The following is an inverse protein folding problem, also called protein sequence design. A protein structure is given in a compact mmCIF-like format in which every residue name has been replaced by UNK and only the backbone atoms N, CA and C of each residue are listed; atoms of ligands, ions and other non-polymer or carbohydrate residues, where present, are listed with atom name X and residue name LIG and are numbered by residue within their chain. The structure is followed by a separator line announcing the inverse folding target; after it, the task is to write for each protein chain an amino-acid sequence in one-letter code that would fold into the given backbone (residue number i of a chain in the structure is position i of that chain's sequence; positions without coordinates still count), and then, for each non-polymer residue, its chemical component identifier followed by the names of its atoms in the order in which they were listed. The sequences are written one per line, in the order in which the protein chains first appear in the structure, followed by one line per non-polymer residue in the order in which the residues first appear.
data_IF_233442685508
#
_entry.id   IF_233442685508
#
_cell.length_a   1.000
_cell.length_b   1.000
_cell.length_c   1.000
_cell.angle_alpha   90.00
_cell.angle_beta   90.00
_cell.angle_gamma   90.00
#
_symmetry.space_group_name_H-M   'P 1'
#
loop_
_entity.id
_entity.type
_entity.pdbx_description
1 polymer ?
#
# COMPACT_ATOMS: atom_id res chain seq x y z
N UNK A 1 -9.11 -20.17 -16.90
CA UNK A 1 -9.93 -18.55 -16.11
C UNK A 1 -10.90 -18.19 -16.76
N UNK A 2 -12.03 -18.16 -15.87
CA UNK A 2 -13.39 -17.15 -15.95
C UNK A 2 -13.39 -15.75 -16.21
N UNK A 3 -13.57 -15.61 -17.69
CA UNK A 3 -13.94 -13.83 -17.65
C UNK A 3 -14.24 -13.04 -16.90
N UNK A 4 -14.10 -11.83 -16.98
CA UNK A 4 -14.81 -10.89 -16.08
C UNK A 4 -16.11 -10.67 -16.28
N UNK A 5 -17.18 -10.78 -16.99
CA UNK A 5 -18.26 -10.64 -17.21
C UNK A 5 -19.00 -12.53 -16.50
N UNK A 6 -18.75 -13.47 -16.44
CA UNK A 6 -18.33 -14.93 -15.81
C UNK A 6 -18.40 -14.60 -14.71
N UNK A 7 -17.23 -13.84 -13.94
CA UNK A 7 -17.52 -13.41 -12.51
C UNK A 7 -18.09 -12.35 -12.08
N UNK A 8 -18.50 -11.36 -12.83
CA UNK A 8 -19.44 -10.37 -11.96
C UNK A 8 -20.61 -10.84 -11.76
N UNK A 9 -21.04 -11.64 -13.13
CA UNK A 9 -22.00 -12.53 -13.02
C UNK A 9 -22.47 -13.70 -11.81
N UNK A 10 -21.64 -14.43 -11.54
CA UNK A 10 -21.10 -15.06 -10.36
C UNK A 10 -21.39 -14.28 -9.30
N UNK A 11 -20.81 -13.62 -9.35
CA UNK A 11 -20.94 -12.48 -7.60
C UNK A 11 -22.60 -12.09 -7.74
N UNK A 12 -22.84 -11.04 -8.55
CA UNK A 12 -24.42 -10.56 -8.48
C UNK A 12 -25.19 -12.27 -8.36
N UNK A 13 -25.42 -13.03 -8.84
CA UNK A 13 -26.13 -14.19 -8.33
C UNK A 13 -26.01 -14.13 -7.40
N UNK A 14 -24.80 -14.68 -6.98
CA UNK A 14 -24.82 -15.33 -5.22
C UNK A 14 -25.41 -14.24 -3.98
N UNK A 15 -24.60 -13.22 -4.71
CA UNK A 15 -25.26 -11.86 -4.03
C UNK A 15 -27.10 -11.97 -3.78
N UNK A 16 -27.71 -12.10 -5.26
CA UNK A 16 -29.21 -12.24 -5.23
C UNK A 16 -29.39 -13.66 -4.44
N UNK A 17 -29.10 -14.59 -4.04
CA UNK A 17 -29.50 -15.69 -3.54
C UNK A 17 -29.10 -15.72 -2.23
N UNK A 18 -28.52 -15.03 -1.73
CA UNK A 18 -28.45 -14.59 -0.22
C UNK A 18 -28.75 -13.41 0.22
N UNK A 19 -29.80 -12.51 -0.80
CA UNK A 19 -30.80 -11.33 -0.76
C UNK A 19 -29.79 -10.27 0.18
N UNK A 20 -28.59 -9.95 -0.56
CA UNK A 20 -27.74 -9.13 0.29
C UNK A 20 -28.85 -7.59 -0.47
N UNK A 21 -28.27 -6.66 0.92
CA UNK A 21 -29.09 -5.47 0.46
C UNK A 21 -28.40 -4.74 -0.80
N UNK A 22 -26.97 -4.66 -0.91
CA UNK A 22 -26.08 -4.24 -2.12
C UNK A 22 -25.10 -4.34 -2.28
N UNK A 23 -24.37 -4.19 -3.61
CA UNK A 23 -23.44 -5.10 -3.87
C UNK A 23 -22.20 -3.59 -4.40
N UNK A 24 -20.92 -3.71 -3.96
CA UNK A 24 -20.21 -2.68 -4.81
C UNK A 24 -18.97 -3.12 -4.84
N UNK A 25 -18.30 -2.37 -5.97
CA UNK A 25 -16.37 -2.88 -5.86
C UNK A 25 -15.82 -1.99 -5.42
N UNK A 26 -14.43 -2.88 -5.29
CA UNK A 26 -13.58 -1.65 -4.97
C UNK A 26 -11.81 -1.78 -5.67
N UNK A 27 -10.66 -1.45 -4.99
CA UNK A 27 -9.74 -1.77 -5.48
C UNK A 27 -9.54 -1.81 -7.69
N UNK A 28 -8.38 -2.44 -7.49
CA UNK A 28 -7.73 -2.10 -8.96
C UNK A 28 -8.39 -1.70 -10.37
N UNK A 29 -9.68 -2.56 -10.33
CA UNK A 29 -10.77 -3.19 -11.58
C UNK A 29 -11.91 -1.09 -11.23
N UNK A 30 -11.81 -0.58 -10.38
CA UNK A 30 -12.58 0.53 -10.03
C UNK A 30 -11.49 1.70 -10.59
N UNK A 31 -10.04 1.12 -10.45
CA UNK A 31 -8.97 2.52 -10.97
C UNK A 31 -8.66 2.39 -12.65
N UNK A 32 -9.32 3.49 -13.58
CA UNK A 32 -9.00 3.34 -14.83
C UNK A 32 -7.73 3.60 -15.17
N UNK A 33 -6.68 4.13 -14.30
CA UNK A 33 -4.93 4.01 -14.19
C UNK A 33 -4.75 2.64 -14.03
N UNK A 34 -5.03 1.56 -13.29
CA UNK A 34 -4.66 0.69 -13.01
C UNK A 34 -4.25 -0.42 -14.27
N UNK A 35 -3.46 -0.78 -14.58
CA UNK A 35 -2.82 -1.94 -15.58
C UNK A 35 -3.84 -3.20 -15.53
N UNK A 36 -4.38 -3.02 -16.60
CA UNK A 36 -5.64 -4.33 -16.85
C UNK A 36 -4.90 -5.60 -17.04
N UNK A 37 -4.70 -6.46 -16.06
CA UNK A 37 -4.13 -7.96 -16.26
C UNK A 37 -5.15 -9.15 -15.72
N UNK A 38 -4.54 -10.14 -15.76
CA UNK A 38 -5.23 -11.66 -15.37
C UNK A 38 -4.55 -11.31 -13.72
N UNK A 39 -3.53 -10.54 -13.15
CA UNK A 39 -3.67 -10.48 -11.51
C UNK A 39 -4.04 -9.37 -10.72
N UNK A 40 -5.86 -8.88 -11.55
CA UNK A 40 -6.43 -8.07 -11.13
C UNK A 40 -7.44 -9.20 -10.32
N UNK A 41 -7.60 -8.44 -8.84
CA UNK A 41 -8.92 -9.36 -7.75
C UNK A 41 -10.13 -8.15 -8.14
N UNK A 42 -10.95 -9.28 -7.71
CA UNK A 42 -12.34 -8.46 -7.03
C UNK A 42 -12.73 -8.31 -5.60
N UNK A 43 -12.16 -7.08 -5.05
CA UNK A 43 -12.59 -6.70 -4.50
C UNK A 43 -13.59 -6.39 -4.12
N UNK A 44 -14.52 -6.75 -3.54
CA UNK A 44 -15.98 -6.78 -3.39
C UNK A 44 -16.72 -6.96 -1.67
N UNK A 45 -17.73 -5.62 -2.06
CA UNK A 45 -18.45 -5.72 -0.53
C UNK A 45 -20.18 -5.96 -1.04
N UNK A 46 -20.32 -6.88 0.31
CA UNK A 46 -21.58 -7.20 0.16
C UNK A 46 -22.56 -6.52 1.27
N UNK A 47 -23.03 -5.84 1.39
CA UNK A 47 -23.61 -5.05 2.50
C UNK A 47 -25.01 -5.87 2.63
N UNK A 48 -25.06 -6.49 4.12
CA UNK A 48 -26.13 -7.27 4.79
C UNK A 48 -26.71 -7.33 5.90
N UNK A 49 -27.91 -7.76 6.04
CA UNK A 49 -29.02 -7.18 7.08
C UNK A 49 -28.49 -8.32 8.03
N UNK A 50 -28.20 -9.73 7.84
CA UNK A 50 -27.68 -10.57 8.75
C UNK A 50 -26.42 -11.20 8.86
N UNK A 51 -25.47 -10.42 9.53
CA UNK A 51 -24.01 -10.67 9.51
C UNK A 51 -23.75 -12.17 9.63
N UNK A 52 -24.45 -12.47 11.05
CA UNK A 52 -24.57 -13.48 11.53
C UNK A 52 -24.94 -14.86 11.23
N UNK A 53 -25.96 -14.41 10.57
CA UNK A 53 -27.01 -16.30 9.77
C UNK A 53 -25.77 -16.03 8.76
N UNK A 54 -25.48 -15.42 8.14
CA UNK A 54 -24.27 -15.66 7.00
C UNK A 54 -23.33 -16.24 7.20
N UNK A 55 -22.16 -16.26 8.23
CA UNK A 55 -21.18 -16.56 8.80
C UNK A 55 -21.67 -18.07 9.48
N UNK A 56 -22.76 -18.14 9.96
CA UNK A 56 -23.00 -19.27 10.94
C UNK A 56 -23.04 -20.26 9.87
N UNK A 57 -23.18 -20.36 8.83
CA UNK A 57 -23.67 -21.35 7.65
C UNK A 57 -22.42 -20.85 6.18
N UNK A 58 -21.47 -21.59 6.07
CA UNK A 58 -20.34 -20.87 4.89
C UNK A 58 -20.16 -21.71 3.82
N UNK A 59 -21.44 -22.76 3.90
CA UNK A 59 -21.46 -23.75 2.29
C UNK A 59 -21.97 -22.51 1.27
N UNK A 60 -22.90 -21.60 1.20
CA UNK A 60 -22.38 -21.03 0.13
C UNK A 60 -21.32 -20.41 -0.67
N UNK A 61 -20.15 -20.06 0.28
CA UNK A 61 -18.52 -20.32 -0.64
C UNK A 61 -18.69 -20.96 -1.82
N UNK A 62 -18.93 -22.13 -1.32
CA UNK A 62 -18.99 -23.18 -2.48
C UNK A 62 -19.39 -22.76 -3.59
N UNK A 63 -20.13 -21.82 -3.81
CA UNK A 63 -20.94 -21.43 -5.34
C UNK A 63 -19.94 -20.39 -6.21
N UNK A 64 -19.12 -20.01 -4.98
CA UNK A 64 -17.95 -19.27 -6.06
C UNK A 64 -16.89 -20.51 -6.83
N UNK A 65 -16.82 -21.47 -6.48
CA UNK A 65 -15.91 -22.74 -7.01
C UNK A 65 -14.94 -23.31 -6.40
N UNK A 66 -14.08 -24.05 -6.64
CA UNK A 66 -12.84 -24.74 -5.73
C UNK A 66 -11.76 -23.27 -5.81
N UNK A 67 -11.27 -23.45 -4.68
CA UNK A 67 -9.83 -22.84 -4.04
C UNK A 67 -9.14 -23.70 -4.34
N UNK A 68 -7.53 -22.85 -4.49
CA UNK A 68 -6.58 -22.92 -4.33
C UNK A 68 -6.23 -22.81 -2.84
N UNK A 69 -6.90 -21.85 -2.87
CA UNK A 69 -6.52 -21.46 -0.62
C UNK A 69 -7.30 -20.50 -0.81
N UNK A 70 -7.62 -20.45 0.79
CA UNK A 70 -8.56 -19.55 1.25
C UNK A 70 -7.94 -18.49 2.46
N UNK A 71 -8.51 -17.76 2.87
CA UNK A 71 -8.29 -16.55 4.22
C UNK A 71 -8.76 -16.09 4.49
N UNK A 72 -9.36 -16.17 5.58
CA UNK A 72 -10.69 -15.56 6.47
C UNK A 72 -10.30 -14.57 7.48
N UNK A 73 -10.52 -12.84 7.48
CA UNK A 73 -10.09 -12.25 8.37
C UNK A 73 -11.16 -11.44 9.15
N UNK A 74 -10.98 -11.58 10.38
CA UNK A 74 -11.70 -10.42 11.19
C UNK A 74 -11.67 -9.00 11.31
N UNK A 75 -12.53 -8.30 10.53
CA UNK A 75 -12.40 -6.93 10.84
C UNK A 75 -13.76 -6.35 11.72
N UNK A 76 -13.28 -5.62 13.05
CA UNK A 76 -14.69 -4.99 13.83
C UNK A 76 -16.16 -5.68 13.49
N UNK A 77 -16.65 -5.40 12.50
CA UNK A 77 -18.08 -5.53 12.20
C UNK A 77 -17.99 -6.10 11.22
N UNK A 78 -16.95 -6.04 10.44
CA UNK A 78 -17.27 -7.01 9.09
C UNK A 78 -16.41 -8.17 8.88
N UNK A 79 -16.93 -8.56 7.98
CA UNK A 79 -15.44 -10.28 7.82
C UNK A 79 -15.03 -10.37 6.14
N UNK A 80 -14.13 -10.59 5.91
CA UNK A 80 -13.10 -10.61 4.81
C UNK A 80 -13.13 -11.75 4.47
N UNK A 81 -13.73 -12.07 3.32
CA UNK A 81 -13.29 -14.05 2.74
C UNK A 81 -11.99 -13.70 1.39
N UNK A 82 -10.75 -14.30 1.62
CA UNK A 82 -10.05 -13.91 0.61
C UNK A 82 -9.56 -15.28 -0.36
N UNK A 83 -10.22 -15.55 -1.45
CA UNK A 83 -10.06 -16.87 -2.18
C UNK A 83 -9.58 -17.16 -3.21
N UNK A 84 -8.28 -17.47 -3.51
CA UNK A 84 -7.88 -17.42 -5.04
C UNK A 84 -8.41 -19.01 -5.01
N UNK A 85 -8.87 -18.95 -6.90
CA UNK A 85 -9.82 -20.29 -7.59
C UNK A 85 -8.77 -21.26 -8.32
N UNK A 86 -9.04 -22.34 -8.58
CA UNK A 86 -7.98 -23.10 -9.38
C UNK A 86 -8.35 -22.49 -11.01
N UNK A 87 -9.20 -21.86 -11.16
CA UNK A 87 -9.24 -20.95 -12.33
C UNK A 87 -7.92 -19.74 -12.46
N UNK A 88 -7.33 -19.27 -11.57
CA UNK A 88 -6.46 -18.21 -11.28
C UNK A 88 -7.22 -16.82 -10.69
N UNK A 89 -8.58 -16.85 -11.02
CA UNK A 89 -9.41 -15.95 -10.26
C UNK A 89 -9.04 -15.58 -8.85
N UNK A 90 -9.12 -13.92 -8.22
CA UNK A 90 -9.35 -14.37 -7.02
C UNK A 90 -10.11 -13.02 -6.24
N UNK A 91 -11.24 -13.66 -5.80
CA UNK A 91 -12.31 -12.85 -4.74
C UNK A 91 -12.12 -12.57 -3.48
N UNK A 92 -12.21 -10.89 -3.01
CA UNK A 92 -11.57 -10.97 -1.94
C UNK A 92 -13.16 -9.90 -1.68
N UNK A 93 -13.71 -10.87 -0.88
CA UNK A 93 -15.12 -10.79 -0.58
C UNK A 93 -15.30 -9.98 1.15
N UNK A 94 -16.01 -9.01 1.29
CA UNK A 94 -16.24 -8.19 2.79
C UNK A 94 -17.84 -8.37 2.84
N UNK A 95 -17.57 -9.01 3.73
CA UNK A 95 -19.70 -8.92 4.40
C UNK A 95 -19.36 -7.97 5.34
N UNK A 96 -19.93 -6.86 5.02
CA UNK A 96 -20.56 -5.31 6.09
C UNK A 96 -21.85 -5.95 6.00
N UNK A 97 -21.88 -5.14 7.98
CA UNK A 97 -23.34 -5.03 8.10
C UNK A 97 -24.07 -3.62 7.26
N UNK A 98 -25.15 -3.51 6.88
CA UNK A 98 -25.67 -2.23 6.68
C UNK A 98 -25.48 -0.91 7.48
N UNK A 99 -25.23 -0.82 9.13
CA UNK A 99 -25.40 0.09 9.86
C UNK A 99 -23.61 0.84 9.24
N UNK A 100 -22.32 -0.28 8.91
CA UNK A 100 -21.23 -0.11 8.95
C UNK A 100 -20.69 0.59 7.13
N UNK A 101 -21.47 0.86 6.62
CA UNK A 101 -21.46 0.83 5.27
C UNK A 101 -20.61 2.47 4.85
N UNK A 102 -20.43 2.88 6.25
CA UNK A 102 -19.69 4.51 6.42
C UNK A 102 -18.48 3.69 6.39
N UNK A 103 -18.33 3.15 7.65
CA UNK A 103 -16.49 2.36 7.32
C UNK A 103 -16.14 1.89 6.58
N UNK A 104 -16.92 1.15 5.66
CA UNK A 104 -16.54 0.05 4.37
C UNK A 104 -15.99 1.70 3.34
N UNK A 105 -16.49 2.56 3.53
CA UNK A 105 -16.75 3.68 2.57
C UNK A 105 -14.99 4.35 2.90
N UNK A 106 -15.29 4.89 3.63
CA UNK A 106 -14.29 5.58 4.72
C UNK A 106 -12.84 4.58 4.52
N UNK A 107 -12.55 3.62 4.21
CA UNK A 107 -11.47 2.44 4.13
C UNK A 107 -10.79 2.24 2.78
N UNK A 108 -12.32 2.62 1.88
CA UNK A 108 -11.51 1.91 0.68
C UNK A 108 -11.41 3.89 -0.38
N UNK A 109 -9.99 3.46 -0.82
CA UNK A 109 -10.22 4.66 -2.34
C UNK A 109 -11.30 5.26 -2.53
N UNK A 110 -11.86 4.14 -3.56
CA UNK A 110 -12.46 4.42 -4.91
C UNK A 110 -13.40 2.71 -4.90
N UNK A 111 -14.48 3.62 -5.19
CA UNK A 111 -15.57 2.49 -5.52
C UNK A 111 -17.04 2.27 -6.64
N UNK A 112 -17.07 1.33 -6.97
CA UNK A 112 -18.15 1.23 -8.03
C UNK A 112 -19.49 0.72 -7.46
N UNK A 113 -20.65 0.95 -7.68
CA UNK A 113 -21.70 0.27 -7.08
C UNK A 113 -22.19 -0.48 -8.14
N UNK A 114 -22.29 -2.00 -8.05
CA UNK A 114 -22.78 -2.95 -8.53
C UNK A 114 -24.60 -3.56 -8.98
N UNK A 115 -25.28 -2.97 -7.33
CA UNK A 115 -26.36 -3.57 -7.48
C UNK A 115 -26.68 -2.88 -5.97
N UNK A 116 -27.59 -1.76 -6.01
CA UNK A 116 -28.57 -0.71 -4.93
C UNK A 116 -29.36 -1.02 -5.06
N UNK A 117 -30.76 -1.70 -4.75
CA UNK A 117 -31.88 -1.28 -5.07
C UNK A 117 -32.75 -0.93 -4.32
N UNK A 118 -31.79 -0.50 -2.90
CA UNK A 118 -32.47 0.50 -1.51
C UNK A 118 -31.96 1.90 -1.66
N UNK A 119 -30.93 2.05 -2.89
CA UNK A 119 -30.12 3.60 -2.48
C UNK A 119 -29.04 3.92 -1.10
N UNK A 120 -28.71 2.52 -1.02
CA UNK A 120 -28.02 2.33 0.06
C UNK A 120 -26.46 3.39 0.46
N UNK A 121 -25.91 3.50 -0.85
CA UNK A 121 -24.52 4.13 -1.10
C UNK A 121 -24.81 5.48 -1.73
N UNK A 122 -26.23 5.83 -2.12
CA UNK A 122 -26.55 6.97 -2.80
C UNK A 122 -25.85 8.08 -1.94
N UNK A 123 -25.87 8.37 -0.23
CA UNK A 123 -25.02 9.21 0.33
C UNK A 123 -23.58 9.40 0.15
N UNK A 124 -22.93 8.68 -0.20
CA UNK A 124 -21.41 8.36 -0.57
C UNK A 124 -20.85 8.66 -1.98
N UNK A 125 -19.84 9.41 -2.11
CA UNK A 125 -19.43 9.85 -3.19
C UNK A 125 -17.86 9.24 -3.35
N UNK A 126 -17.48 8.10 -4.30
CA UNK A 126 -16.11 7.88 -4.10
C UNK A 126 -15.16 8.47 -4.16
N UNK A 127 -14.51 8.59 -3.17
CA UNK A 127 -12.90 9.40 -2.96
C UNK A 127 -11.69 9.36 -3.09
N UNK A 128 -11.09 9.03 -4.69
CA UNK A 128 -9.93 7.89 -4.90
C UNK A 128 -8.75 8.51 -4.40
N UNK A 129 -8.45 9.06 -3.26
CA UNK A 129 -7.16 10.00 -2.55
C UNK A 129 -6.48 8.61 -1.92
N UNK A 130 -6.82 7.84 -1.28
CA UNK A 130 -6.20 6.77 -0.10
C UNK A 130 -4.87 6.96 -0.55
N UNK A 131 -4.14 6.43 -1.87
CA UNK A 131 -2.90 6.81 -1.98
C UNK A 131 -2.23 8.01 -2.63
N UNK A 132 -3.12 8.89 -2.81
CA UNK A 132 -2.38 10.14 -3.40
C UNK A 132 -1.58 10.63 -2.72
N UNK A 133 -0.45 11.52 -2.66
CA UNK A 133 0.31 12.30 -2.31
C UNK A 133 0.33 13.67 -1.62
N UNK A 134 0.18 14.39 -1.18
CA UNK A 134 0.14 15.45 -0.20
C UNK A 134 1.20 16.21 0.06
N UNK A 135 1.36 17.56 -0.10
CA UNK A 135 2.65 17.85 0.22
C UNK A 135 2.64 17.98 1.58
N UNK A 136 4.21 17.80 1.88
CA UNK A 136 4.42 17.52 3.32
C UNK A 136 4.66 18.62 4.58
N UNK A 137 4.25 19.53 5.40
CA UNK A 137 4.56 20.40 6.25
C UNK A 137 6.02 20.35 6.82
N UNK A 138 6.59 21.58 6.86
CA UNK A 138 7.71 21.40 7.57
C UNK A 138 8.07 20.69 8.65
N UNK A 139 6.76 20.38 9.31
CA UNK A 139 7.29 19.65 10.62
C UNK A 139 7.50 18.20 10.23
N UNK A 140 6.96 17.62 9.64
CA UNK A 140 6.54 16.13 8.69
C UNK A 140 7.83 15.92 8.03
N UNK A 141 8.39 16.95 7.22
CA UNK A 141 9.38 16.91 6.54
C UNK A 141 10.86 16.98 7.53
N UNK A 142 11.21 17.21 8.63
CA UNK A 142 11.58 17.94 10.24
C UNK A 142 11.83 16.03 10.39
N UNK A 143 10.47 15.86 11.07
CA UNK A 143 10.31 14.35 11.75
C UNK A 143 10.65 13.05 10.78
N UNK A 144 10.57 13.29 9.19
CA UNK A 144 11.01 12.11 8.59
C UNK A 144 12.70 12.25 8.19
N UNK A 145 13.25 13.53 8.55
CA UNK A 145 14.61 13.06 8.33
C UNK A 145 15.41 12.95 9.56
N UNK A 146 14.84 13.34 10.66
CA UNK A 146 15.42 13.00 12.03
C UNK A 146 14.95 11.43 12.07
N UNK A 147 13.88 10.75 11.63
CA UNK A 147 13.81 9.21 12.06
C UNK A 147 15.22 8.81 11.19
N UNK A 148 14.81 9.00 9.32
CA UNK A 148 16.05 8.69 8.70
C UNK A 148 16.96 8.05 9.22
N UNK A 149 17.79 9.28 9.50
CA UNK A 149 19.04 9.40 10.60
C UNK A 149 19.23 8.57 11.73
N UNK A 150 18.16 8.60 12.63
CA UNK A 150 18.10 8.10 13.75
C UNK A 150 18.15 6.62 13.70
N UNK A 151 17.63 5.91 12.61
CA UNK A 151 17.03 4.58 12.90
C UNK A 151 18.37 3.94 11.73
N UNK A 152 18.57 4.85 10.96
CA UNK A 152 20.07 4.27 10.61
C UNK A 152 21.78 4.11 11.39
N UNK A 153 20.96 4.59 12.19
CA UNK A 153 22.30 3.96 13.79
C UNK A 153 22.35 2.74 14.24
N UNK A 154 20.77 2.05 13.52
CA UNK A 154 20.03 0.92 13.90
C UNK A 154 20.74 -0.03 13.11
N UNK A 155 20.91 0.51 11.81
CA UNK A 155 21.40 -0.31 10.87
C UNK A 155 22.68 -0.41 11.00
N UNK A 156 23.41 0.67 11.17
CA UNK A 156 24.75 0.14 11.35
C UNK A 156 25.05 -0.44 12.91
N UNK A 157 24.79 -0.94 13.36
CA UNK A 157 24.29 -1.36 14.93
C UNK A 157 24.71 -3.08 14.69
N UNK A 158 23.29 -3.35 13.40
CA UNK A 158 22.95 -4.89 13.40
C UNK A 158 24.16 -5.10 12.45
N UNK A 159 24.70 -4.59 11.22
CA UNK A 159 25.77 -4.23 10.26
C UNK A 159 27.07 -5.10 11.35
N UNK A 160 27.38 -4.16 12.42
CA UNK A 160 28.46 -4.46 13.08
C UNK A 160 28.43 -5.96 14.02
N UNK A 161 27.25 -5.92 14.21
CA UNK A 161 27.14 -7.04 15.29
C UNK A 161 26.92 -8.61 14.62
N UNK A 162 26.86 -7.83 13.12
CA UNK A 162 26.20 -9.51 12.19
C UNK A 162 24.78 -9.88 11.54
N UNK A 163 24.27 -8.74 12.50
CA UNK A 163 22.52 -9.13 12.64
C UNK A 163 21.75 -8.58 11.67
N UNK A 164 21.84 -9.91 10.73
CA UNK A 164 21.78 -8.97 9.03
C UNK A 164 20.24 -8.94 9.14
N UNK A 165 19.43 -10.18 9.59
CA UNK A 165 17.68 -9.13 9.45
C UNK A 165 17.42 -8.30 10.18
N UNK A 166 18.04 -8.25 11.59
CA UNK A 166 17.77 -6.74 12.53
C UNK A 166 17.82 -5.68 11.25
N UNK A 167 19.52 -5.48 10.37
CA UNK A 167 19.60 -4.52 9.64
C UNK A 167 19.01 -4.59 8.74
N UNK A 168 18.76 -5.36 7.65
CA UNK A 168 18.28 -5.24 6.88
C UNK A 168 16.45 -4.90 7.17
N UNK A 169 15.76 -5.12 7.83
CA UNK A 169 14.35 -4.82 8.44
C UNK A 169 14.71 -3.43 8.73
N UNK A 170 15.51 -2.71 9.46
CA UNK A 170 15.55 -1.47 9.61
C UNK A 170 16.17 -0.71 8.32
N UNK A 171 16.76 -0.64 7.25
CA UNK A 171 17.32 -0.40 6.41
C UNK A 171 16.03 -0.19 5.26
N UNK A 172 15.65 -1.21 5.07
CA UNK A 172 14.48 -1.39 3.84
C UNK A 172 12.99 -0.67 4.58
N UNK A 173 12.31 -1.64 5.91
CA UNK A 173 11.59 -1.06 6.63
C UNK A 173 11.54 0.42 7.14
N UNK A 174 11.87 1.39 7.48
CA UNK A 174 12.20 2.42 7.91
C UNK A 174 13.29 3.72 6.51
N UNK A 175 14.58 3.32 7.24
CA UNK A 175 14.96 4.15 6.24
C UNK A 175 14.54 4.47 4.47
N UNK A 176 14.63 3.26 3.47
CA UNK A 176 14.35 2.89 2.44
C UNK A 176 12.41 3.62 2.47
N UNK A 177 12.05 3.65 3.60
CA UNK A 177 10.45 3.94 3.34
C UNK A 177 10.56 5.94 3.63
N UNK A 178 11.34 6.15 4.46
CA UNK A 178 11.76 7.53 5.03
C UNK A 178 11.87 8.27 3.39
N UNK A 179 12.88 7.40 2.67
CA UNK A 179 13.22 8.09 1.23
C UNK A 179 11.84 7.28 0.17
N UNK A 180 11.32 6.54 0.08
CA UNK A 180 10.27 7.01 -0.57
C UNK A 180 9.16 7.81 -0.11
N UNK A 181 8.84 8.15 0.76
CA UNK A 181 8.03 9.43 1.38
C UNK A 181 8.65 10.01 0.76
N UNK A 182 9.77 10.78 1.25
CA UNK A 182 10.30 12.35 0.34
C UNK A 182 10.41 12.03 -0.84
N UNK A 183 10.75 11.20 -1.88
CA UNK A 183 10.44 11.55 -3.38
C UNK A 183 8.79 11.41 -3.65
N UNK A 184 8.30 10.83 -2.63
CA UNK A 184 6.28 11.38 -2.82
C UNK A 184 6.10 12.67 -2.40
N UNK A 185 6.60 13.23 -1.33
CA UNK A 185 6.05 14.29 -1.40
C UNK A 185 7.18 15.42 -2.84
N UNK A 186 8.35 15.05 -2.96
CA UNK A 186 8.73 16.09 -3.94
C UNK A 186 7.94 15.95 -5.43
N UNK A 187 7.21 14.37 -5.66
CA UNK A 187 6.22 14.65 -7.25
C UNK A 187 5.01 15.42 -6.98
N UNK A 188 4.91 15.78 -4.87
CA UNK A 188 3.60 16.69 -4.43
C UNK A 188 3.61 17.60 -5.42
N UNK A 189 5.02 18.63 -4.78
CA UNK A 189 5.32 20.15 -4.67
C UNK A 189 5.45 19.99 -6.23
N UNK A 190 6.04 18.86 -7.08
CA UNK A 190 6.11 19.30 -8.79
C UNK A 190 5.05 19.29 -9.30
N UNK A 191 3.80 17.87 -9.45
CA UNK A 191 2.92 17.53 -9.86
C UNK A 191 1.32 18.14 -9.30
N UNK A 192 1.70 18.46 -7.94
CA UNK A 192 0.27 18.10 -6.88
C UNK A 192 0.02 17.23 -6.43
N UNK A 193 -1.02 16.87 -5.62
CA UNK A 193 -1.56 15.65 -5.18
C UNK A 193 -1.98 14.88 -6.70
N UNK A 194 -1.56 13.42 -6.44
CA UNK A 194 -1.24 12.67 -7.74
C UNK A 194 -1.19 11.18 -7.04
N UNK A 195 -1.60 10.18 -7.25
CA UNK A 195 -1.51 8.82 -7.02
C UNK A 195 -0.46 7.92 -7.31
N UNK A 196 0.18 7.62 -6.42
CA UNK A 196 1.36 7.22 -6.11
C UNK A 196 1.53 5.09 -5.87
N UNK A 197 0.33 5.00 -5.62
CA UNK A 197 -0.40 3.58 -5.38
C UNK A 197 -0.06 3.03 -4.32
N UNK A 198 -0.51 1.94 -4.01
CA UNK A 198 -0.20 1.05 -2.63
C UNK A 198 1.14 0.69 -2.34
N UNK A 199 1.85 0.81 -1.01
CA UNK A 199 3.32 0.65 -1.31
C UNK A 199 4.15 1.29 -2.03
N UNK A 200 3.91 2.73 -3.03
CA UNK A 200 4.38 3.67 -3.68
C UNK A 200 4.70 2.56 -5.08
N UNK A 201 4.25 1.69 -5.51
CA UNK A 201 3.96 0.98 -6.55
C UNK A 201 3.93 1.82 -8.10
N UNK A 202 3.24 2.83 -7.86
CA UNK A 202 3.46 4.17 -9.08
C UNK A 202 4.27 5.23 -9.09
N UNK A 203 4.98 5.00 -8.33
CA UNK A 203 5.57 6.74 -7.97
C UNK A 203 7.22 7.15 -9.15
N UNK A 204 7.70 5.63 -9.32
CA UNK A 204 8.49 6.36 -10.02
C UNK A 204 7.80 6.63 -11.32
N UNK A 205 7.13 6.20 -11.81
CA UNK A 205 6.26 6.77 -13.03
C UNK A 205 6.69 8.24 -13.29
N UNK A 206 6.68 9.13 -12.02
CA UNK A 206 6.37 10.49 -11.91
C UNK A 206 8.05 11.02 -12.42
N UNK A 207 9.13 9.99 -12.41
CA UNK A 207 10.81 10.29 -12.45
C UNK A 207 11.37 10.28 -13.56
N UNK A 208 12.34 10.03 -14.16
CA UNK A 208 12.92 9.82 -14.99
C UNK A 208 13.09 8.23 -14.93
N UNK A 209 13.83 7.56 -15.75
CA UNK A 209 13.81 6.08 -15.36
C UNK A 209 15.25 5.59 -14.57
N UNK A 210 15.96 6.42 -14.53
CA UNK A 210 17.52 6.80 -13.96
C UNK A 210 17.13 6.61 -12.12
N UNK A 211 16.17 7.17 -12.13
CA UNK A 211 15.65 7.48 -10.61
C UNK A 211 14.97 6.05 -9.94
N UNK A 212 14.26 5.39 -10.56
CA UNK A 212 13.72 3.94 -10.17
C UNK A 212 14.97 3.17 -10.23
N UNK A 213 15.72 3.19 -11.49
CA UNK A 213 17.36 2.01 -11.69
C UNK A 213 18.01 2.31 -10.11
N UNK A 214 18.61 3.87 -10.12
CA UNK A 214 19.34 4.08 -8.61
C UNK A 214 18.13 3.52 -7.09
N UNK A 215 16.89 4.05 -7.07
CA UNK A 215 16.52 3.15 -5.95
C UNK A 215 16.55 1.53 -5.99
N UNK A 216 16.25 0.97 -7.23
CA UNK A 216 16.33 -0.60 -7.32
C UNK A 216 17.75 -1.20 -6.90
N UNK A 217 18.63 -0.52 -7.13
CA UNK A 217 20.32 -0.67 -6.99
C UNK A 217 20.60 -0.95 -5.43
N UNK A 218 19.51 -0.19 -4.33
CA UNK A 218 19.45 -0.29 -2.82
C UNK A 218 19.41 -1.42 -2.59
N UNK A 219 18.31 -2.69 -3.41
CA UNK A 219 17.50 -3.42 -2.85
C UNK A 219 18.36 -4.93 -2.83
N UNK A 220 19.70 -4.71 -2.66
CA UNK A 220 20.56 -5.66 -2.65
C UNK A 220 21.18 -6.13 -1.16
N UNK A 221 20.28 -6.79 0.11
CA UNK A 221 20.59 -7.24 0.95
C UNK A 221 21.32 -8.93 1.16
N UNK A 222 21.89 -9.61 0.08
CA UNK A 222 22.04 -11.16 0.11
C UNK A 222 23.55 -11.50 0.75
N UNK A 223 24.04 -10.42 1.77
CA UNK A 223 25.35 -10.71 2.29
C UNK A 223 25.54 -9.21 3.06
N UNK A 224 26.60 -9.31 4.32
CA UNK A 224 26.88 -8.08 4.77
C UNK A 224 27.32 -7.04 4.41
N UNK A 225 28.42 -7.55 3.33
CA UNK A 225 29.19 -6.04 2.49
C UNK A 225 28.01 -5.60 1.62
N UNK A 226 27.13 -6.38 1.39
CA UNK A 226 25.89 -5.21 0.16
C UNK A 226 25.07 -4.67 0.79
N UNK A 227 24.65 -5.38 2.56
CA UNK A 227 24.08 -4.69 3.14
C UNK A 227 24.61 -3.30 3.40
N UNK A 228 25.95 -3.50 3.92
CA UNK A 228 26.79 -2.22 4.22
C UNK A 228 26.38 -0.85 3.00
N UNK A 229 27.06 -1.54 2.01
CA UNK A 229 26.73 -0.77 0.36
C UNK A 229 25.54 0.10 0.29
N UNK A 230 24.34 -0.87 0.53
CA UNK A 230 22.99 -0.38 0.30
C UNK A 230 22.79 0.90 1.79
N UNK A 231 23.43 0.30 2.89
CA UNK A 231 23.11 1.12 3.51
C UNK A 231 24.10 2.70 3.14
N UNK A 232 24.77 2.85 2.91
CA UNK A 232 25.77 3.86 2.33
C UNK A 232 25.06 4.42 1.09
N UNK A 233 24.75 3.79 -0.05
CA UNK A 233 23.87 4.26 -0.86
C UNK A 233 22.45 4.94 -1.06
N UNK A 234 21.81 4.62 0.47
CA UNK A 234 20.52 4.83 0.24
C UNK A 234 20.61 6.30 1.50
N UNK A 235 22.09 6.34 2.16
CA UNK A 235 22.48 7.65 2.82
C UNK A 235 22.73 8.71 1.88
N UNK A 236 23.45 8.26 1.05
CA UNK A 236 23.95 9.62 0.04
C UNK A 236 22.71 10.10 -0.91
N UNK A 237 22.00 9.04 -1.27
CA UNK A 237 20.58 9.19 -1.91
C UNK A 237 19.49 10.37 -0.99
N UNK A 238 19.30 9.68 0.06
CA UNK A 238 18.39 10.31 1.14
C UNK A 238 18.92 11.41 1.30
N UNK A 239 20.24 11.84 1.45
CA UNK A 239 20.90 13.02 1.64
C UNK A 239 20.65 14.40 0.68
N UNK A 240 21.27 14.06 -0.47
CA UNK A 240 20.94 14.86 -1.85
C UNK A 240 19.60 14.81 -1.43
N UNK A 241 18.70 13.86 -1.50
CA UNK A 241 17.01 14.39 -2.60
C UNK A 241 16.39 15.30 -0.88
N UNK A 242 16.62 14.90 0.46
CA UNK A 242 16.16 15.94 1.12
C UNK A 242 16.87 17.61 0.99
N UNK A 243 18.74 17.57 0.51
CA UNK A 243 18.74 18.97 0.33
C UNK A 243 18.37 19.68 -0.65
N UNK A 244 17.83 18.43 -1.63
CA UNK A 244 16.90 19.27 -3.08
C UNK A 244 15.50 19.41 -2.98
N UNK A 245 15.14 18.86 -2.14
CA UNK A 245 13.57 19.40 -1.00
C UNK A 245 13.60 20.86 -0.25
N UNK A 246 14.85 20.96 0.36
CA UNK A 246 14.51 21.29 1.41
C UNK A 246 14.96 23.22 0.28
N UNK A 247 15.86 23.22 -0.90
CA UNK A 247 16.23 24.20 -1.72
C UNK A 247 15.05 24.53 -2.20
N UNK A 248 13.70 23.35 -2.48
CA UNK A 248 12.31 23.70 -3.11
C UNK A 248 11.72 24.04 -2.84
N UNK A 249 11.31 23.80 -1.09
CA UNK A 249 10.43 24.53 -0.60
C UNK A 249 10.48 25.47 0.44
N UNK A 250 12.08 25.88 0.74
CA UNK A 250 12.15 26.56 2.35
C UNK A 250 12.65 26.06 3.18
N UNK A 251 12.33 24.43 3.52
CA UNK A 251 11.92 24.03 4.25
C UNK A 251 13.53 23.79 5.12
N UNK A 252 13.74 23.79 6.28
CA UNK A 252 14.86 23.53 7.33
C UNK A 252 15.67 22.06 7.21
N UNK A 253 16.47 21.56 6.19
CA UNK A 253 17.22 20.59 6.37
C UNK A 253 18.46 20.45 7.75
N UNK A 254 18.41 19.96 8.64
CA UNK A 254 19.92 19.91 9.27
C UNK A 254 21.03 18.67 8.92
N UNK A 255 21.51 19.32 7.87
CA UNK A 255 23.11 18.87 6.54
C UNK A 255 24.13 18.43 7.85
N UNK A 256 24.26 19.39 9.17
CA UNK A 256 25.02 19.10 10.19
C UNK A 256 25.18 17.72 10.59
N UNK A 257 23.91 17.71 10.89
CA UNK A 257 23.65 16.28 11.59
C UNK A 257 23.72 14.83 10.90
N UNK A 258 23.28 14.90 9.36
CA UNK A 258 23.07 14.64 8.17
C UNK A 258 25.01 14.05 8.22
N UNK A 259 26.08 14.66 7.96
CA UNK A 259 26.93 15.03 8.07
C UNK A 259 27.82 14.15 8.74
N UNK A 260 27.36 14.15 10.11
CA UNK A 260 27.89 13.17 11.47
C UNK A 260 27.64 12.00 11.84
N UNK A 261 26.38 12.02 11.51
CA UNK A 261 25.54 10.35 10.97
C UNK A 261 26.59 9.57 10.02
N UNK A 262 27.00 10.10 8.63
CA UNK A 262 27.36 9.36 7.51
C UNK A 262 28.88 8.92 8.20
N UNK A 263 29.69 10.08 8.60
CA UNK A 263 30.85 10.33 9.47
C UNK A 263 30.46 9.11 10.23
N UNK A 264 30.10 8.71 11.51
CA UNK A 264 29.49 7.86 12.71
C UNK A 264 29.46 6.25 11.80
N UNK A 265 28.25 6.22 11.10
CA UNK A 265 28.73 4.91 10.11
C UNK A 265 29.88 4.54 9.68
N UNK A 266 30.41 5.26 9.08
CA UNK A 266 31.98 4.80 8.38
C UNK A 266 32.70 4.35 9.31
N UNK A 267 32.99 4.90 10.27
CA UNK A 267 33.73 4.80 11.52
C UNK A 267 33.74 3.38 12.03
N UNK A 268 32.40 3.33 12.33
CA UNK A 268 32.20 1.44 12.73
C UNK A 268 32.16 0.40 11.91
N UNK A 269 31.97 1.04 10.26
CA UNK A 269 31.81 -0.11 9.37
C UNK A 269 33.34 -0.45 8.74
N UNK A 270 34.00 0.22 8.70
CA UNK A 270 35.29 0.08 8.09
C UNK A 270 36.06 -0.94 8.90
#
# INVERSE_FOLDING_TARGET
MRTETEMLDLILQTAKVLQVNAVAMSGSRTNPKAPKDEFQDYDVVYIVEDLDGLIADLAWLEGFGKRIIEQYVLLDHRRLYLMLFEDGNRIDLTLCPKEHIKEWVDSEADFTVLDDPQGLFAPYAPTPKRYWTAPASETDFDKSCNEFWWVSAYVVKGIHRNHLIYATDHLYGNCQQELLKLLAWQVAVDKGTVDVGKNYKYLFQYFPSEKEKEFTALLDFSDQKKITKSLFATMDFFHKEAQAFSLKTGFHYDKETAEKMMEYAEERLK
#
